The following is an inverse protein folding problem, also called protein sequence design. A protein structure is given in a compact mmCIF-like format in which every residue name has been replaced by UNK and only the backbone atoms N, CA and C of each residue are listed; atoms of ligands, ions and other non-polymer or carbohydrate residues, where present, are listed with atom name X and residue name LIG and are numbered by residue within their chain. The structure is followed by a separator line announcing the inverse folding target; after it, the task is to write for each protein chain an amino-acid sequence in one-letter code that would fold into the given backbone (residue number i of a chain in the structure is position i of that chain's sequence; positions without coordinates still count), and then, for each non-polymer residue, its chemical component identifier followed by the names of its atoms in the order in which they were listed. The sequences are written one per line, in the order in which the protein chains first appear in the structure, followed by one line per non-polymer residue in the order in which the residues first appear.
data_IF_394609734420
#
_entry.id   IF_394609734420
#
_cell.length_a   1.000
_cell.length_b   1.000
_cell.length_c   1.000
_cell.angle_alpha   90.00
_cell.angle_beta   90.00
_cell.angle_gamma   90.00
#
_symmetry.space_group_name_H-M   'P 1'
#
loop_
_entity.id
_entity.type
_entity.pdbx_description
1 polymer ?
#
# COMPACT_ATOMS: atom_id res chain seq x y z
N UNK A 1 12.81 11.49 13.63
CA UNK A 1 11.73 12.38 13.92
C UNK A 1 10.56 11.61 14.34
N UNK A 2 9.46 12.06 14.41
CA UNK A 2 8.01 11.47 14.27
C UNK A 2 7.24 12.66 14.16
N UNK A 3 6.23 12.31 13.11
CA UNK A 3 5.19 12.73 12.28
C UNK A 3 4.10 13.03 13.26
N UNK A 4 3.15 14.02 13.74
CA UNK A 4 2.33 13.97 13.87
C UNK A 4 1.17 13.19 13.75
N UNK A 5 0.11 12.57 14.43
CA UNK A 5 -0.67 11.90 14.45
C UNK A 5 -2.03 12.27 13.13
N UNK A 6 -1.83 13.83 13.45
CA UNK A 6 -2.88 14.53 12.61
C UNK A 6 -2.35 14.39 11.28
N UNK A 7 -1.06 14.61 11.00
CA UNK A 7 -0.53 14.75 9.56
C UNK A 7 -0.30 13.40 8.91
N UNK A 8 -0.17 12.50 9.51
CA UNK A 8 -0.60 10.92 9.28
C UNK A 8 -1.44 10.66 8.60
N UNK A 9 -2.62 10.95 9.81
CA UNK A 9 -3.88 10.79 9.07
C UNK A 9 -4.55 11.32 7.77
N UNK A 10 -4.15 12.45 7.49
CA UNK A 10 -4.50 13.32 6.45
C UNK A 10 -3.81 13.01 5.17
N UNK A 11 -2.36 12.51 5.87
CA UNK A 11 -1.68 11.90 4.38
C UNK A 11 -2.03 10.69 4.07
N UNK A 12 -2.84 9.49 5.02
CA UNK A 12 -3.26 8.36 4.70
C UNK A 12 -4.59 8.81 3.89
N UNK A 13 -5.10 9.86 4.11
CA UNK A 13 -6.52 9.91 3.18
C UNK A 13 -6.33 10.80 2.16
N UNK A 14 -5.05 11.30 1.90
CA UNK A 14 -4.82 11.51 0.46
C UNK A 14 -4.37 10.67 -0.52
N UNK A 15 -3.58 9.49 0.14
CA UNK A 15 -3.01 8.47 -0.24
C UNK A 15 -3.78 6.95 -0.47
N UNK A 16 -4.96 7.17 -1.08
CA UNK A 16 -6.15 5.77 -0.68
C UNK A 16 -5.10 4.67 -1.62
N UNK A 17 -5.18 3.68 -0.44
CA UNK A 17 -4.01 2.65 -0.93
C UNK A 17 -4.06 2.23 -2.20
N UNK A 18 -5.56 1.97 -2.57
CA UNK A 18 -5.55 1.41 -4.32
C UNK A 18 -5.05 2.56 -5.60
N UNK A 19 -4.81 3.60 -5.21
CA UNK A 19 -4.09 4.41 -5.65
C UNK A 19 -2.69 4.58 -6.06
N UNK A 20 -1.98 3.92 -4.63
CA UNK A 20 -0.51 4.34 -4.66
C UNK A 20 0.26 2.47 -5.21
N UNK A 21 -0.75 1.95 -4.59
CA UNK A 21 -0.91 0.00 -4.83
C UNK A 21 -0.89 -0.02 -6.82
N UNK A 22 -2.12 0.78 -6.85
CA UNK A 22 -2.07 0.54 -8.47
C UNK A 22 -1.42 1.16 -9.39
N UNK A 23 -0.39 1.70 -8.80
CA UNK A 23 0.72 2.61 -9.99
C UNK A 23 1.68 0.99 -10.15
N UNK A 24 1.98 -0.06 -9.26
CA UNK A 24 3.00 -0.94 -9.19
C UNK A 24 2.45 -1.99 -9.74
N UNK A 25 0.60 -2.63 -9.48
CA UNK A 25 0.44 -3.60 -9.63
C UNK A 25 -1.08 -3.25 -10.37
N UNK A 26 -1.55 -3.61 -10.99
CA UNK A 26 -2.62 -3.98 -11.97
C UNK A 26 -3.66 -4.60 -11.29
N UNK A 27 -4.64 -4.32 -10.48
CA UNK A 27 -5.72 -4.51 -9.33
C UNK A 27 -6.83 -4.89 -10.34
N UNK A 28 -7.29 -5.81 -9.60
CA UNK A 28 -8.87 -6.16 -10.05
C UNK A 28 -9.84 -5.75 -9.05
N UNK A 29 -10.94 -5.46 -9.22
CA UNK A 29 -11.70 -5.76 -8.07
C UNK A 29 -12.62 -6.61 -7.72
N UNK A 30 -13.03 -7.05 -6.97
CA UNK A 30 -14.52 -8.42 -6.78
C UNK A 30 -14.48 -7.89 -5.18
N UNK A 31 -15.90 -7.80 -5.55
CA UNK A 31 -16.49 -7.50 -3.88
C UNK A 31 -16.08 -6.25 -3.63
N UNK A 32 -15.92 -5.66 -2.03
CA UNK A 32 -15.27 -4.48 -2.00
C UNK A 32 -13.79 -4.45 -1.53
N UNK A 33 -13.44 -5.52 -2.20
CA UNK A 33 -11.98 -5.55 -2.24
C UNK A 33 -10.87 -5.64 -3.94
N UNK A 34 -9.90 -5.44 -3.62
CA UNK A 34 -9.06 -5.88 -4.83
C UNK A 34 -7.78 -6.42 -5.29
N UNK A 35 -7.58 -7.60 -6.28
CA UNK A 35 -6.64 -8.32 -6.19
C UNK A 35 -6.10 -8.21 -7.60
N UNK A 36 -4.56 -9.04 -6.95
CA UNK A 36 -3.43 -8.57 -8.16
C UNK A 36 -2.18 -9.55 -8.29
N UNK A 37 -1.26 -9.05 -8.88
CA UNK A 37 0.14 -10.38 -8.70
C UNK A 37 0.76 -9.89 -7.76
N UNK A 38 1.31 -9.91 -6.26
CA UNK A 38 2.39 -9.81 -5.55
C UNK A 38 3.82 -9.28 -6.11
N UNK A 39 3.55 -7.57 -5.90
CA UNK A 39 5.11 -7.05 -6.31
C UNK A 39 6.24 -7.36 -5.94
N UNK A 40 6.33 -8.17 -4.53
CA UNK A 40 7.27 -8.47 -3.63
C UNK A 40 7.64 -9.91 -4.24
N UNK A 41 7.23 -10.84 -4.34
CA UNK A 41 7.55 -11.83 -4.19
C UNK A 41 7.35 -12.78 -5.83
N UNK A 42 6.86 -12.28 -6.78
CA UNK A 42 6.76 -12.62 -8.42
C UNK A 42 6.02 -13.27 -8.84
N UNK A 43 4.99 -13.60 -7.85
CA UNK A 43 3.61 -14.87 -7.79
C UNK A 43 3.09 -14.83 -8.78
N UNK A 44 2.88 -16.08 -9.60
CA UNK A 44 1.86 -15.83 -10.45
C UNK A 44 0.28 -16.14 -10.44
N UNK A 45 -0.12 -16.13 -8.93
CA UNK A 45 -1.20 -16.04 -8.59
C UNK A 45 -1.95 -15.05 -8.03
N UNK A 46 -2.87 -14.60 -8.27
CA UNK A 46 -3.55 -13.05 -7.29
C UNK A 46 -3.89 -12.93 -6.15
N UNK A 47 -2.72 -13.52 -5.54
CA UNK A 47 -2.79 -13.52 -3.80
C UNK A 47 -2.92 -12.38 -2.97
N UNK A 48 -2.12 -11.15 -3.90
CA UNK A 48 -1.85 -9.61 -3.11
C UNK A 48 -3.20 -8.98 -3.35
N UNK A 49 -4.02 -8.63 -2.04
CA UNK A 49 -4.90 -8.19 -1.92
C UNK A 49 -5.09 -6.91 -1.54
N UNK A 50 -5.94 -5.72 -1.77
CA UNK A 50 -6.09 -4.40 -1.13
C UNK A 50 -7.54 -4.66 -0.77
N UNK A 51 -7.55 -3.56 0.69
CA UNK A 51 -9.24 -3.65 0.63
C UNK A 51 -8.83 -2.06 0.82
N UNK A 52 -9.72 -1.17 0.29
CA UNK A 52 -10.12 0.22 0.08
C UNK A 52 -10.83 0.84 1.45
N UNK A 53 -11.47 -0.15 1.60
CA UNK A 53 -12.17 0.41 3.01
C UNK A 53 -11.18 0.72 4.16
N UNK A 54 -10.42 -0.19 4.55
CA UNK A 54 -9.56 -0.66 5.75
C UNK A 54 -8.56 -0.17 4.89
N UNK A 55 -8.21 0.59 4.37
CA UNK A 55 -6.59 0.78 3.80
C UNK A 55 -5.63 0.54 3.98
N UNK A 56 -5.70 -1.01 3.78
CA UNK A 56 -4.38 -1.96 3.94
C UNK A 56 -4.50 -2.96 2.87
N UNK A 57 -3.00 -3.54 2.75
CA UNK A 57 -2.73 -4.37 1.71
C UNK A 57 -2.41 -6.04 2.69
N UNK A 58 -2.74 -6.89 1.54
CA UNK A 58 -2.34 -8.35 2.44
C UNK A 58 -1.72 -9.10 1.02
N UNK A 59 -0.39 -9.59 1.44
CA UNK A 59 -0.53 -10.85 0.29
C UNK A 59 -0.40 -11.98 1.37
N UNK A 60 -1.47 -13.16 0.64
CA UNK A 60 -1.46 -14.48 1.01
C UNK A 60 -0.72 -15.37 0.77
N UNK A 61 0.05 -14.77 -0.24
CA UNK A 61 1.68 -15.52 -0.77
C UNK A 61 2.53 -15.39 0.38
N UNK A 62 3.55 -14.34 0.43
CA UNK A 62 4.19 -14.44 1.41
C UNK A 62 4.10 -13.67 2.64
N UNK A 63 2.91 -12.84 3.13
CA UNK A 63 2.27 -12.73 4.16
C UNK A 63 2.61 -11.10 4.62
N UNK A 64 3.10 -10.26 3.55
CA UNK A 64 3.15 -9.12 3.75
C UNK A 64 2.27 -8.48 3.66
N UNK A 65 1.68 -7.27 4.56
CA UNK A 65 0.47 -6.64 4.93
C UNK A 65 0.95 -5.25 5.50
N UNK A 66 -0.03 -4.28 5.48
CA UNK A 66 0.26 -3.19 6.31
C UNK A 66 -0.75 -1.85 5.14
N UNK A 67 -0.55 -0.83 5.55
CA UNK A 67 -1.21 0.61 5.82
C UNK A 67 -0.23 1.10 4.37
N UNK A 68 -0.27 2.12 3.65
CA UNK A 68 0.22 2.51 2.82
C UNK A 68 0.96 3.19 2.86
N UNK A 69 1.82 3.41 3.91
CA UNK A 69 3.40 3.80 4.21
C UNK A 69 3.99 2.61 4.32
N UNK A 70 3.50 1.89 5.09
CA UNK A 70 4.12 0.44 4.79
C UNK A 70 4.39 -0.05 3.21
N UNK A 71 3.22 0.22 2.96
CA UNK A 71 3.55 -0.38 1.45
C UNK A 71 4.85 0.33 0.85
N UNK A 72 4.45 1.41 1.07
CA UNK A 72 5.70 2.23 -0.35
C UNK A 72 7.21 1.88 0.40
N UNK A 73 7.09 1.86 1.88
CA UNK A 73 8.47 1.37 2.36
C UNK A 73 9.38 0.22 2.05
N UNK A 74 7.76 -1.06 1.62
CA UNK A 74 8.40 -1.99 1.24
C UNK A 74 8.68 -2.18 -0.36
N UNK A 75 8.03 -1.48 -0.91
CA UNK A 75 8.18 -1.24 -2.63
C UNK A 75 9.26 -0.20 -3.31
N UNK A 76 9.40 0.38 -2.73
CA UNK A 76 10.88 2.06 -2.69
C UNK A 76 11.86 1.41 -2.16
N UNK A 77 12.19 0.70 -1.09
CA UNK A 77 13.13 0.00 -0.46
C UNK A 77 13.52 1.76 0.61
N UNK A 78 12.53 2.35 0.98
CA UNK A 78 12.50 3.54 2.02
C UNK A 78 12.47 3.37 3.73
N UNK A 79 13.03 4.25 4.37
CA UNK A 79 12.65 4.59 5.84
C UNK A 79 11.30 4.87 5.81
N UNK A 80 10.75 4.96 6.89
CA UNK A 80 8.97 5.51 7.81
C UNK A 80 9.33 7.08 7.26
N UNK A 81 10.45 7.87 7.51
CA UNK A 81 10.39 9.40 6.78
C UNK A 81 10.53 9.57 5.71
N UNK A 82 11.23 8.65 4.97
CA UNK A 82 11.30 9.19 3.38
C UNK A 82 9.91 8.43 2.49
N UNK A 83 9.73 7.67 3.24
CA UNK A 83 8.28 7.01 2.52
C UNK A 83 6.93 8.44 3.18
N UNK A 84 6.72 8.32 4.31
CA UNK A 84 5.57 9.77 4.14
C UNK A 84 6.44 10.76 3.40
N UNK A 85 7.38 11.29 3.08
CA UNK A 85 7.85 12.14 2.42
C UNK A 85 7.62 11.77 0.51
N UNK A 86 7.64 10.87 0.30
CA UNK A 86 6.70 10.32 -1.30
C UNK A 86 5.70 10.40 -0.78
N UNK A 87 4.88 10.05 -0.21
CA UNK A 87 3.11 10.32 -0.50
C UNK A 87 2.85 11.46 0.01
N UNK A 88 3.60 12.42 0.22
CA UNK A 88 3.16 13.93 0.71
C UNK A 88 3.54 14.74 -0.58
N UNK A 89 3.96 14.25 -1.69
CA UNK A 89 4.79 14.84 -2.55
C UNK A 89 4.13 14.21 -3.83
N UNK A 90 3.22 13.33 -3.77
CA UNK A 90 1.86 12.89 -4.97
C UNK A 90 1.04 13.94 -5.54
#
# INVERSE_FOLDING_TARGET
MAFPPAFIDELTARNPIEDVVGQYVTLKRSGSNMFGLCPFHGEKTASFSVSPDKGIYYCFGCHKGGGVINFQMEIEGLSYPDAVRALAKR
#
